data_IF_953091863230
#
_entry.id   IF_953091863230
#
_cell.length_a   1.000
_cell.length_b   1.000
_cell.length_c   1.000
_cell.angle_alpha   90.00
_cell.angle_beta   90.00
_cell.angle_gamma   90.00
#
_symmetry.space_group_name_H-M   'P 1'
#
loop_
_entity.id
_entity.type
_entity.pdbx_description
1 polymer ?
#
# COMPACT_ATOMS: atom_id res chain seq x y z
N UNK A 1 5.68 -11.79 -56.48
CA UNK A 1 5.33 -12.32 -55.81
C UNK A 1 3.46 -12.00 -55.50
N UNK A 2 3.27 -13.35 -55.96
CA UNK A 2 1.64 -13.83 -55.78
C UNK A 2 1.16 -13.35 -54.27
N UNK A 3 -0.38 -12.68 -54.54
CA UNK A 3 -1.04 -12.75 -54.13
C UNK A 3 -1.67 -13.60 -52.37
N UNK A 4 -1.10 -15.36 -53.14
CA UNK A 4 -0.96 -16.43 -51.95
C UNK A 4 0.08 -15.86 -50.86
N UNK A 5 1.07 -16.13 -51.70
CA UNK A 5 2.72 -15.70 -50.90
C UNK A 5 2.50 -14.52 -49.93
N UNK A 6 2.21 -13.52 -50.55
CA UNK A 6 1.44 -12.33 -49.61
C UNK A 6 0.93 -12.61 -48.48
N UNK A 7 -0.39 -13.57 -48.52
CA UNK A 7 -1.54 -13.95 -47.49
C UNK A 7 -0.23 -14.62 -46.25
N UNK A 8 0.16 -15.39 -47.06
CA UNK A 8 1.29 -16.79 -46.43
C UNK A 8 2.23 -16.02 -45.43
N UNK A 9 2.82 -15.51 -45.82
CA UNK A 9 3.92 -14.56 -45.09
C UNK A 9 3.46 -13.50 -43.61
N UNK A 10 1.95 -12.61 -44.79
CA UNK A 10 1.68 -12.18 -43.24
C UNK A 10 1.01 -12.94 -42.30
N UNK A 11 0.09 -14.36 -42.37
CA UNK A 11 -0.28 -15.20 -41.01
C UNK A 11 0.88 -15.89 -40.46
N UNK A 12 2.39 -15.62 -41.44
CA UNK A 12 3.27 -16.21 -40.29
C UNK A 12 3.95 -15.33 -39.50
N UNK A 13 4.00 -14.05 -40.07
CA UNK A 13 4.16 -12.97 -39.38
C UNK A 13 3.40 -12.79 -37.87
N UNK A 14 2.19 -12.92 -38.08
CA UNK A 14 1.44 -12.27 -36.98
C UNK A 14 1.50 -13.35 -35.83
N UNK A 15 1.62 -14.94 -36.77
CA UNK A 15 1.59 -16.36 -35.71
C UNK A 15 2.98 -15.96 -34.94
N UNK A 16 4.17 -15.28 -35.71
CA UNK A 16 5.02 -15.14 -34.52
C UNK A 16 5.11 -13.92 -33.52
N UNK A 17 4.33 -13.04 -33.99
CA UNK A 17 3.91 -11.88 -33.00
C UNK A 17 2.98 -12.37 -32.16
N UNK A 18 2.32 -12.88 -31.97
CA UNK A 18 1.52 -13.63 -30.94
C UNK A 18 1.83 -14.23 -30.06
N UNK A 19 2.99 -15.51 -30.67
CA UNK A 19 3.94 -15.77 -29.95
C UNK A 19 4.50 -15.15 -28.83
N UNK A 20 5.57 -14.29 -29.50
CA UNK A 20 6.12 -13.23 -29.17
C UNK A 20 5.70 -12.47 -27.75
N UNK A 21 4.27 -12.15 -28.15
CA UNK A 21 3.24 -11.43 -27.12
C UNK A 21 3.11 -11.99 -26.21
N UNK A 22 2.50 -13.26 -26.30
CA UNK A 22 1.79 -14.20 -25.51
C UNK A 22 2.85 -14.86 -24.06
N UNK A 23 4.45 -14.87 -24.90
CA UNK A 23 5.70 -15.28 -24.21
C UNK A 23 5.45 -14.16 -23.11
N UNK A 24 5.75 -12.91 -23.74
CA UNK A 24 6.43 -11.60 -22.89
C UNK A 24 5.24 -11.11 -21.56
N UNK A 25 3.86 -11.27 -21.83
CA UNK A 25 2.91 -11.46 -20.99
C UNK A 25 2.67 -12.69 -20.11
N UNK A 26 3.74 -14.06 -20.14
CA UNK A 26 3.48 -14.82 -19.23
C UNK A 26 4.76 -14.61 -18.64
N UNK A 27 5.78 -13.91 -18.83
CA UNK A 27 7.06 -13.02 -17.99
C UNK A 27 6.95 -12.09 -17.35
N UNK A 28 5.97 -11.31 -18.02
CA UNK A 28 5.08 -10.06 -17.12
C UNK A 28 4.11 -10.46 -15.80
N UNK A 29 3.88 -11.64 -16.38
CA UNK A 29 2.61 -12.45 -15.24
C UNK A 29 3.73 -12.77 -14.11
N UNK A 30 4.52 -13.58 -14.35
CA UNK A 30 5.62 -13.54 -13.51
C UNK A 30 6.17 -13.17 -12.24
N UNK A 31 6.44 -11.77 -13.13
CA UNK A 31 7.17 -10.95 -12.14
C UNK A 31 6.29 -10.46 -11.46
N UNK A 32 4.76 -10.06 -12.26
CA UNK A 32 4.29 -8.87 -11.27
C UNK A 32 3.81 -10.18 -9.82
N UNK A 33 3.33 -11.31 -10.24
CA UNK A 33 3.54 -11.99 -9.25
C UNK A 33 4.36 -11.96 -8.00
N UNK A 34 5.38 -12.41 -8.45
CA UNK A 34 7.03 -12.44 -7.81
C UNK A 34 6.88 -10.56 -6.96
N UNK A 35 6.61 -10.02 -7.52
CA UNK A 35 6.59 -8.56 -6.69
C UNK A 35 5.10 -8.13 -5.95
N UNK A 36 4.48 -8.90 -6.00
CA UNK A 36 3.03 -9.05 -5.43
C UNK A 36 3.50 -9.81 -4.04
N UNK A 37 3.75 -10.72 -4.27
CA UNK A 37 4.28 -11.99 -3.47
C UNK A 37 5.49 -11.19 -1.95
N UNK A 38 6.69 -10.76 -3.12
CA UNK A 38 7.43 -9.68 -1.56
C UNK A 38 7.23 -8.57 -1.10
N UNK A 39 5.86 -7.88 -1.97
CA UNK A 39 5.28 -6.63 -1.32
C UNK A 39 4.39 -6.86 -0.31
N UNK A 40 4.05 -8.30 -0.11
CA UNK A 40 2.82 -8.77 0.75
C UNK A 40 3.54 -9.53 2.07
N UNK A 41 5.11 -9.77 1.75
CA UNK A 41 5.70 -10.80 2.92
C UNK A 41 6.38 -9.73 3.18
N UNK A 42 6.94 -8.14 3.00
CA UNK A 42 7.52 -7.08 3.14
C UNK A 42 5.79 -6.40 4.07
N UNK A 43 4.87 -5.85 3.98
CA UNK A 43 3.49 -6.04 4.65
C UNK A 43 3.33 -6.48 5.40
N UNK A 44 3.67 -7.98 5.88
CA UNK A 44 3.53 -8.83 6.94
C UNK A 44 4.54 -9.04 8.34
N UNK A 45 6.12 -8.39 7.35
CA UNK A 45 6.92 -8.12 8.46
C UNK A 45 7.13 -6.22 8.97
N UNK A 46 6.45 -5.52 8.22
CA UNK A 46 5.70 -4.86 9.12
C UNK A 46 5.06 -4.93 9.88
N UNK A 47 3.97 -5.66 9.73
CA UNK A 47 2.79 -5.59 10.58
C UNK A 47 3.19 -6.31 12.16
N UNK A 48 4.23 -7.93 11.61
CA UNK A 48 5.14 -8.30 12.99
C UNK A 48 5.74 -7.43 13.91
N UNK A 49 6.61 -6.24 13.42
CA UNK A 49 7.19 -5.42 13.80
C UNK A 49 8.63 -5.92 13.80
N UNK A 50 8.71 -6.97 12.43
CA UNK A 50 10.47 -7.54 12.18
C UNK A 50 10.88 -6.57 10.92
N UNK A 51 10.52 -5.48 10.56
CA UNK A 51 11.57 -4.69 9.63
C UNK A 51 12.65 -3.94 10.83
N UNK A 52 14.01 -4.68 10.68
CA UNK A 52 15.08 -3.86 10.55
C UNK A 52 15.36 -2.93 9.65
N UNK A 53 15.90 -1.87 9.56
CA UNK A 53 16.14 -1.00 8.58
C UNK A 53 17.95 -1.20 8.93
N UNK A 54 18.76 -1.53 8.50
CA UNK A 54 20.36 -1.36 8.39
C UNK A 54 20.42 0.06 8.32
N UNK A 55 21.50 0.18 9.24
CA UNK A 55 22.09 1.94 9.72
C UNK A 55 22.75 2.32 8.36
N UNK A 56 23.34 1.24 8.03
CA UNK A 56 24.26 1.26 6.32
C UNK A 56 23.65 1.19 5.48
N UNK A 57 22.55 0.92 5.52
CA UNK A 57 21.38 1.07 4.12
C UNK A 57 20.75 2.31 4.18
N UNK A 58 20.77 3.31 5.02
CA UNK A 58 20.17 4.59 5.16
C UNK A 58 21.09 5.37 4.17
N UNK A 59 20.26 6.75 3.44
CA UNK A 59 21.42 7.60 2.27
C UNK A 59 21.76 8.16 3.40
N UNK A 60 23.11 7.83 2.56
CA UNK A 60 24.29 8.67 3.10
C UNK A 60 24.29 10.45 3.39
N UNK A 61 24.92 11.21 4.53
CA UNK A 61 24.37 12.29 5.03
C UNK A 61 24.83 13.28 3.27
N UNK A 62 26.15 12.57 2.38
CA UNK A 62 26.66 13.41 1.20
C UNK A 62 25.85 13.61 0.27
N UNK A 63 25.36 12.23 0.04
CA UNK A 63 24.24 12.12 -1.02
C UNK A 63 22.36 13.16 -1.09
N UNK A 64 22.28 13.11 0.41
CA UNK A 64 21.18 14.38 1.11
C UNK A 64 21.68 15.73 0.65
N UNK A 65 22.60 16.11 1.35
CA UNK A 65 23.22 17.21 1.33
C UNK A 65 23.00 17.77 -0.66
N UNK A 66 23.41 16.93 -1.33
CA UNK A 66 24.00 17.16 -2.55
C UNK A 66 22.34 17.01 -3.35
N UNK A 67 21.37 16.43 -2.50
CA UNK A 67 20.04 16.15 -3.35
C UNK A 67 19.17 17.72 -3.00
N UNK A 68 19.75 18.06 -1.47
CA UNK A 68 19.20 19.09 -1.46
C UNK A 68 19.70 20.46 -1.25
N UNK A 69 20.90 20.70 -2.11
CA UNK A 69 21.72 21.62 -2.67
C UNK A 69 20.97 21.48 -4.28
N UNK A 70 20.99 20.61 -4.69
CA UNK A 70 20.27 20.38 -6.12
C UNK A 70 18.53 21.36 -6.61
N UNK A 71 17.99 20.76 -5.28
CA UNK A 71 17.01 21.28 -5.24
C UNK A 71 16.31 22.76 -4.86
N UNK A 72 17.16 22.92 -3.93
CA UNK A 72 17.25 24.64 -3.45
C UNK A 72 17.27 25.42 -4.65
N UNK A 73 18.65 25.09 -5.79
CA UNK A 73 18.86 26.10 -6.47
C UNK A 73 18.17 26.24 -7.63
N UNK A 74 17.24 24.61 -7.93
CA UNK A 74 16.34 24.59 -8.86
C UNK A 74 14.77 25.48 -8.59
N UNK A 75 14.73 25.99 -7.53
CA UNK A 75 13.23 26.42 -6.60
C UNK A 75 12.64 25.98 -6.44
N UNK A 76 12.76 23.95 -6.30
CA UNK A 76 12.19 22.87 -6.08
C UNK A 76 12.01 22.78 -4.37
N UNK A 77 10.88 22.42 -3.92
CA UNK A 77 10.33 22.51 -2.03
C UNK A 77 11.25 21.28 -1.94
N UNK A 78 12.35 21.54 -0.90
CA UNK A 78 13.06 20.73 -0.20
C UNK A 78 12.03 20.83 1.36
N UNK A 79 11.29 19.32 1.89
CA UNK A 79 11.17 19.15 3.07
C UNK A 79 11.99 18.80 3.52
N UNK A 80 12.21 19.31 5.35
CA UNK A 80 12.58 19.14 6.66
C UNK A 80 12.29 17.59 6.95
N UNK A 81 13.28 16.32 6.51
CA UNK A 81 13.00 15.18 6.89
C UNK A 81 13.88 15.02 8.62
N UNK A 82 13.53 14.09 9.65
CA UNK A 82 14.26 13.39 10.60
C UNK A 82 16.12 13.27 10.02
N UNK A 83 16.88 13.10 10.82
CA UNK A 83 17.82 12.30 10.08
C UNK A 83 18.02 10.80 10.25
N UNK A 84 18.50 10.53 9.44
CA UNK A 84 18.28 8.90 9.65
C UNK A 84 18.74 8.19 10.74
N UNK A 85 19.29 8.69 11.41
CA UNK A 85 19.67 8.47 13.16
C UNK A 85 18.39 8.69 13.72
N UNK A 86 17.44 9.65 13.58
CA UNK A 86 16.63 9.57 14.74
C UNK A 86 15.21 8.53 14.10
N UNK A 87 14.81 8.23 12.89
CA UNK A 87 14.59 7.63 12.55
C UNK A 87 14.71 5.91 13.19
N UNK A 88 16.02 5.98 13.19
CA UNK A 88 16.16 4.48 13.43
C UNK A 88 16.84 4.50 15.21
N UNK A 89 15.92 5.57 16.06
CA UNK A 89 16.15 5.04 17.16
C UNK A 89 14.81 4.31 18.02
N UNK A 90 14.90 3.00 18.61
CA UNK A 90 13.65 2.88 19.21
C UNK A 90 12.89 3.94 19.33
N UNK A 91 11.31 3.12 19.55
CA UNK A 91 10.52 3.87 19.85
C UNK A 91 10.64 4.18 21.43
N UNK A 92 9.97 5.07 21.98
CA UNK A 92 9.75 5.72 23.17
C UNK A 92 8.80 4.25 23.71
N UNK A 93 9.25 3.76 25.06
CA UNK A 93 8.66 2.89 25.97
C UNK A 93 7.60 3.72 26.21
N UNK A 94 6.05 3.54 26.13
CA UNK A 94 4.94 4.00 25.80
C UNK A 94 4.76 2.83 27.03
N UNK A 95 4.29 3.64 28.43
CA UNK A 95 4.21 2.81 29.71
C UNK A 95 2.57 2.21 29.31
N UNK A 96 2.51 1.19 29.06
CA UNK A 96 0.85 0.33 28.79
C UNK A 96 0.23 1.38 29.66
N UNK A 97 -0.76 1.86 29.01
CA UNK A 97 -1.85 2.35 29.38
C UNK A 97 -2.60 0.97 30.43
N UNK A 98 -2.28 1.34 31.86
CA UNK A 98 -3.10 1.05 32.62
C UNK A 98 -4.69 0.44 32.46
N UNK A 99 -5.12 -0.90 32.13
CA UNK A 99 -6.57 -0.97 31.17
C UNK A 99 -7.45 -0.41 32.28
N UNK A 100 -7.86 0.75 31.61
CA UNK A 100 -8.79 1.39 31.83
C UNK A 100 -10.01 0.49 32.04
N UNK A 101 -11.01 0.66 32.87
CA UNK A 101 -11.54 -1.15 32.98
C UNK A 101 -13.12 -0.58 31.86
N UNK A 102 -12.85 -1.38 31.35
CA UNK A 102 -13.99 -1.10 30.03
C UNK A 102 -15.29 -1.14 31.00
N UNK A 103 -15.79 0.29 31.63
CA UNK A 103 -17.31 0.81 31.42
C UNK A 103 -17.83 0.41 29.98
N UNK A 104 -18.07 -0.64 29.19
CA UNK A 104 -18.63 -0.63 27.98
C UNK A 104 -20.12 -0.37 28.78
N UNK A 105 -20.77 1.07 27.77
CA UNK A 105 -22.27 1.63 28.85
C UNK A 105 -22.11 2.95 28.11
N UNK A 106 -22.31 2.94 26.81
CA UNK A 106 -23.21 3.77 26.10
C UNK A 106 -24.43 3.39 26.92
N UNK A 107 -25.02 4.28 27.82
CA UNK A 107 -26.40 3.76 28.46
C UNK A 107 -27.17 4.04 27.12
N UNK A 108 -27.45 2.95 26.20
CA UNK A 108 -28.98 3.04 25.67
C UNK A 108 -29.72 3.30 26.27
N UNK A 109 -30.25 4.98 26.53
CA UNK A 109 -31.74 5.53 27.08
C UNK A 109 -32.10 4.77 26.36
N UNK A 110 -32.86 3.82 27.53
CA UNK A 110 -34.03 3.38 27.12
C UNK A 110 -35.64 4.67 26.37
N UNK A 111 -35.80 4.07 25.77
CA UNK A 111 -37.51 4.49 24.90
C UNK A 111 -38.51 5.17 25.97
N UNK A 112 -39.12 5.67 26.07
CA UNK A 112 -40.32 6.26 27.11
C UNK A 112 -40.63 4.90 27.45
N UNK A 113 -40.82 3.62 26.82
CA UNK A 113 -41.37 2.14 27.47
C UNK A 113 -40.41 1.52 27.94
N UNK A 114 -38.86 1.61 28.35
CA UNK A 114 -38.12 1.05 29.10
C UNK A 114 -37.78 -0.23 28.61
N UNK A 115 -38.23 -0.39 26.77
CA UNK A 115 -37.45 -1.63 26.75
C UNK A 115 -36.15 -0.98 26.09
N UNK A 116 -34.78 -2.14 26.06
CA UNK A 116 -33.64 -2.54 25.09
C UNK A 116 -34.40 -2.84 23.54
N UNK A 117 -33.46 -2.05 22.57
CA UNK A 117 -34.18 -2.92 21.13
C UNK A 117 -33.20 -3.58 20.62
N UNK A 118 -33.90 -5.21 20.46
CA UNK A 118 -33.55 -6.36 20.17
C UNK A 118 -32.16 -5.92 18.66
N UNK A 119 -31.16 -6.70 19.32
CA UNK A 119 -30.01 -6.78 18.26
C UNK A 119 -30.14 -7.58 17.50
N UNK A 120 -30.68 -6.79 16.40
CA UNK A 120 -30.89 -8.02 14.56
C UNK A 120 -29.21 -8.12 14.01
N UNK A 121 -28.67 -9.13 13.43
CA UNK A 121 -27.73 -9.17 12.63
C UNK A 121 -27.81 -8.46 11.16
N UNK A 122 -28.27 -7.02 11.03
CA UNK A 122 -28.86 -6.60 10.03
C UNK A 122 -27.66 -5.46 9.59
N UNK A 123 -26.62 -5.17 9.63
CA UNK A 123 -25.37 -4.33 8.86
C UNK A 123 -25.37 -4.00 7.40
N UNK A 124 -26.93 -4.09 6.59
CA UNK A 124 -26.85 -4.06 4.89
C UNK A 124 -27.28 -2.45 5.12
N UNK A 125 -27.17 -1.53 5.50
CA UNK A 125 -27.75 -0.47 5.41
C UNK A 125 -26.29 0.80 5.12
N UNK A 126 -25.57 0.63 4.17
CA UNK A 126 -24.57 1.52 4.02
C UNK A 126 -25.28 2.82 3.16
N UNK A 127 -27.01 2.93 3.18
CA UNK A 127 -27.38 4.31 2.51
C UNK A 127 -27.11 5.27 2.82
N UNK A 128 -26.19 6.05 2.21
CA UNK A 128 -25.90 7.22 2.12
C UNK A 128 -26.93 8.18 1.82
N UNK A 129 -27.81 8.43 2.32
CA UNK A 129 -28.90 9.04 2.02
C UNK A 129 -29.54 10.41 2.95
N UNK A 130 -28.40 11.13 3.63
CA UNK A 130 -29.00 12.21 4.82
C UNK A 130 -27.81 12.89 5.30
N UNK A 131 -26.97 13.39 4.26
CA UNK A 131 -26.23 14.34 4.54
C UNK A 131 -26.65 15.70 3.57
N UNK A 132 -27.62 16.28 3.69
CA UNK A 132 -28.10 17.41 3.63
C UNK A 132 -29.46 17.46 3.66
N UNK A 133 -29.83 18.04 4.89
CA UNK A 133 -30.54 19.20 5.40
C UNK A 133 -30.13 19.50 6.36
#
# INVERSE_FOLDING_TARGET
>A
MSAAESIAQFRSEVGAAVTRASRAAAEAGAANGALRKRTKDLADRAKSRQLSVDAHAATSPDLRGSATGFRADRGLPVEHLPEAADLLKPPPVVPEPLPKPTTLGSAAVAGPSGQLPHVSDDDEDFSQSRILY
#
